data_IF_615327161250
#
_entry.id   IF_615327161250
#
_cell.length_a   1.000
_cell.length_b   1.000
_cell.length_c   1.000
_cell.angle_alpha   90.00
_cell.angle_beta   90.00
_cell.angle_gamma   90.00
#
_symmetry.space_group_name_H-M   'P 1'
#
loop_
_entity.id
_entity.type
_entity.pdbx_description
1 polymer ?
#
# COMPACT_ATOMS: atom_id res chain seq x y z
N UNK A 1 4.40 -1.14 3.95
CA UNK A 1 3.88 0.08 3.17
C UNK A 1 2.94 -0.32 2.11
N UNK A 2 3.73 -1.42 0.54
CA UNK A 2 2.76 -2.12 -0.28
C UNK A 2 1.64 -2.97 0.51
N UNK A 3 1.58 -3.80 1.87
CA UNK A 3 0.67 -3.93 2.38
C UNK A 3 -0.39 -3.49 3.24
N UNK A 4 -0.04 -1.99 3.36
CA UNK A 4 -1.04 -1.23 3.78
C UNK A 4 -1.87 -0.10 2.66
N UNK A 5 -1.60 -0.30 1.44
CA UNK A 5 -1.89 0.19 0.56
C UNK A 5 -3.01 -0.64 -0.09
N UNK A 6 -3.00 -1.93 0.19
CA UNK A 6 -3.50 -3.50 -0.57
C UNK A 6 -4.46 -3.52 0.65
N UNK A 7 -4.80 -2.55 1.44
CA UNK A 7 -6.09 -2.76 2.37
C UNK A 7 -7.10 -2.74 1.88
N UNK A 8 -8.81 -3.58 1.69
CA UNK A 8 -9.91 -3.21 1.54
C UNK A 8 -10.39 -1.96 1.19
N UNK A 9 -10.75 -1.25 2.80
CA UNK A 9 -11.28 -0.20 2.63
C UNK A 9 -10.34 1.23 1.69
N UNK A 10 -8.80 1.26 1.49
CA UNK A 10 -8.11 2.04 0.90
C UNK A 10 -8.32 1.89 -0.42
N UNK A 11 -8.25 0.51 -1.25
CA UNK A 11 -8.70 0.58 -2.35
C UNK A 11 -10.17 0.36 -3.29
N UNK A 12 -10.89 0.51 -2.13
CA UNK A 12 -12.38 1.33 -2.61
C UNK A 12 -12.43 2.69 -2.43
N UNK A 13 -12.23 3.16 -1.23
CA UNK A 13 -12.08 4.96 -0.68
C UNK A 13 -10.86 5.59 -1.35
N UNK A 14 -9.48 5.31 -1.77
CA UNK A 14 -9.08 5.49 -1.76
C UNK A 14 -8.08 6.07 -1.29
N UNK A 15 -6.78 6.08 -0.66
CA UNK A 15 -5.61 6.46 0.31
C UNK A 15 -5.08 7.78 0.43
N UNK A 16 -5.34 7.96 1.59
CA UNK A 16 -4.59 9.11 2.40
C UNK A 16 -3.67 9.27 3.70
N UNK A 17 -2.68 9.96 3.40
CA UNK A 17 -1.81 10.04 3.92
C UNK A 17 -2.17 9.99 5.91
N UNK A 18 -2.95 10.13 6.04
CA UNK A 18 -3.92 10.20 7.29
C UNK A 18 -4.36 8.81 7.73
N UNK A 19 -4.77 8.30 6.75
CA UNK A 19 -5.33 6.93 6.87
C UNK A 19 -4.12 5.61 7.09
N UNK A 20 -3.20 5.79 5.93
CA UNK A 20 -1.66 5.45 6.19
C UNK A 20 -0.99 5.60 7.41
N UNK A 21 -1.03 6.85 8.00
CA UNK A 21 -0.64 6.92 9.37
C UNK A 21 -1.39 6.25 10.65
N UNK A 22 -2.73 5.87 10.37
CA UNK A 22 -3.62 4.65 11.74
C UNK A 22 -2.57 3.73 11.78
N UNK A 23 -2.58 3.18 10.19
CA UNK A 23 -1.89 1.73 9.74
C UNK A 23 -0.85 1.28 9.72
N UNK A 24 -0.01 2.48 9.52
CA UNK A 24 1.60 2.20 9.94
C UNK A 24 2.39 2.68 11.04
N UNK A 25 1.85 3.28 12.08
CA UNK A 25 1.71 3.98 13.10
C UNK A 25 0.83 3.35 13.97
N UNK A 26 0.87 2.37 15.02
CA UNK A 26 0.03 2.00 16.23
C UNK A 26 -0.08 2.77 16.94
N UNK A 27 0.52 3.93 17.03
CA UNK A 27 -0.15 4.79 18.45
C UNK A 27 -0.13 6.53 18.01
N UNK A 28 -0.98 6.97 18.27
CA UNK A 28 -0.45 8.26 17.69
C UNK A 28 0.46 9.22 18.25
N UNK A 29 0.72 10.32 17.29
CA UNK A 29 1.86 11.23 17.50
C UNK A 29 2.03 11.66 18.60
N UNK A 30 2.54 11.69 19.58
CA UNK A 30 3.29 12.32 20.46
C UNK A 30 3.16 13.66 20.79
N UNK A 31 3.60 14.25 19.70
CA UNK A 31 4.47 15.57 19.49
C UNK A 31 3.51 16.38 18.24
N UNK A 32 3.84 17.61 18.28
CA UNK A 32 2.93 17.88 16.40
C UNK A 32 4.11 17.93 15.61
N UNK A 33 5.45 17.95 16.00
CA UNK A 33 7.10 17.70 15.12
C UNK A 33 6.98 16.57 14.82
N UNK A 34 6.64 15.64 15.16
CA UNK A 34 6.53 14.17 15.33
C UNK A 34 5.17 13.85 14.37
N UNK A 35 3.53 14.08 14.69
CA UNK A 35 3.04 14.40 13.39
C UNK A 35 3.70 14.47 12.27
N UNK A 36 4.25 15.99 12.17
CA UNK A 36 4.56 16.24 10.92
C UNK A 36 5.91 15.60 10.01
N UNK A 37 7.01 15.12 11.31
CA UNK A 37 7.78 13.83 10.38
C UNK A 37 7.12 12.35 10.07
N UNK A 38 6.20 11.98 10.46
CA UNK A 38 5.47 11.04 9.93
C UNK A 38 4.53 11.21 8.84
N UNK A 39 4.18 12.16 8.92
CA UNK A 39 3.08 12.94 7.70
C UNK A 39 4.21 13.25 6.43
N UNK A 40 5.49 13.20 6.54
CA UNK A 40 6.48 13.91 5.34
C UNK A 40 7.06 12.08 4.84
N UNK A 41 7.46 11.73 5.89
CA UNK A 41 7.83 10.10 5.58
C UNK A 41 7.21 9.74 4.72
N UNK A 42 5.30 9.67 5.07
CA UNK A 42 4.47 8.90 4.05
C UNK A 42 4.59 9.54 2.81
N UNK A 43 4.13 10.46 2.70
CA UNK A 43 4.00 11.59 1.38
C UNK A 43 5.33 11.32 0.33
N UNK A 44 6.74 11.31 0.89
CA UNK A 44 7.52 10.63 0.51
C UNK A 44 7.41 9.20 -0.56
N UNK A 45 6.94 7.97 0.44
CA UNK A 45 6.83 7.19 -0.04
C UNK A 45 5.52 6.75 -1.04
N UNK A 46 4.35 7.56 -0.45
CA UNK A 46 3.33 7.96 -1.62
C UNK A 46 4.63 8.11 -3.20
N UNK A 47 4.73 9.53 -3.15
CA UNK A 47 5.85 9.76 -4.27
C UNK A 47 6.24 8.70 -5.23
N UNK A 48 6.92 7.82 -4.45
CA UNK A 48 7.43 6.74 -5.12
C UNK A 48 6.86 6.00 -5.55
N UNK A 49 5.82 5.65 -5.09
CA UNK A 49 4.47 4.96 -5.87
C UNK A 49 4.33 5.18 -6.88
N UNK A 50 3.76 6.70 -7.23
CA UNK A 50 3.21 7.44 -7.80
C UNK A 50 4.27 7.73 -9.00
N UNK A 51 6.02 8.11 -8.45
CA UNK A 51 6.82 7.52 -9.71
C UNK A 51 6.89 6.15 -10.57
N UNK A 52 6.17 4.90 -9.93
CA UNK A 52 6.41 3.68 -10.32
C UNK A 52 5.11 3.16 -10.99
N UNK A 53 4.11 4.61 -11.08
CA UNK A 53 3.08 4.00 -11.70
C UNK A 53 2.10 3.17 -10.63
N UNK A 54 2.43 2.84 -9.35
CA UNK A 54 1.35 2.14 -8.58
C UNK A 54 0.42 2.74 -8.22
N UNK A 55 0.19 4.24 -7.87
CA UNK A 55 -0.80 4.75 -7.36
C UNK A 55 -0.88 6.11 -8.24
N UNK A 56 -2.22 6.33 -8.34
CA UNK A 56 -2.61 7.97 -8.96
C UNK A 56 -3.05 8.82 -8.27
N UNK A 57 -2.89 10.13 -7.76
CA UNK A 57 -3.13 11.08 -7.20
C UNK A 57 -4.42 11.75 -8.05
N UNK A 58 -5.69 11.72 -7.23
CA UNK A 58 -7.18 12.52 -7.34
C UNK A 58 -6.94 14.11 -7.33
N UNK A 59 -7.04 14.87 -8.76
CA UNK A 59 -7.06 16.09 -8.75
C UNK A 59 -7.91 16.71 -7.56
N UNK A 60 -7.49 17.57 -7.50
CA UNK A 60 -8.34 18.83 -6.15
C UNK A 60 -8.18 17.87 -5.02
N UNK A 61 -7.92 16.69 -4.53
CA UNK A 61 -7.88 16.52 -3.25
C UNK A 61 -6.66 15.60 -2.79
N UNK A 62 -6.59 15.06 -1.43
CA UNK A 62 -5.48 14.53 -0.60
C UNK A 62 -5.11 13.03 -1.12
N UNK A 63 -6.27 12.70 -1.78
CA UNK A 63 -6.31 11.31 -2.34
C UNK A 63 -5.59 10.75 -2.89
N UNK A 64 -5.35 9.16 -3.31
CA UNK A 64 -4.69 8.22 -3.87
C UNK A 64 -5.51 7.35 -4.29
N UNK A 65 -5.75 7.05 -5.09
CA UNK A 65 -6.11 5.75 -6.40
C UNK A 65 -4.93 4.36 -6.25
N UNK A 66 -4.99 3.34 -6.68
CA UNK A 66 -4.28 2.09 -6.63
C UNK A 66 -4.56 2.10 -8.61
N UNK A 67 -3.62 2.15 -9.16
CA UNK A 67 -3.95 1.61 -10.41
C UNK A 67 -4.51 0.22 -10.81
N UNK A 68 -5.47 0.47 -11.44
CA UNK A 68 -5.87 -1.13 -12.23
C UNK A 68 -4.90 -1.95 -12.32
N UNK A 69 -4.17 -2.07 -13.39
CA UNK A 69 -2.89 -2.22 -13.68
C UNK A 69 -1.59 -2.95 -12.36
N UNK A 70 -1.83 -2.32 -11.81
CA UNK A 70 -1.25 -2.02 -10.35
C UNK A 70 -1.68 -3.05 -9.18
N UNK A 71 -2.65 -3.40 -9.58
CA UNK A 71 -4.01 -4.36 -8.39
C UNK A 71 -3.15 -5.49 -8.35
N UNK A 72 -2.93 -6.36 -9.34
CA UNK A 72 -2.62 -7.92 -9.90
C UNK A 72 -1.19 -7.82 -9.22
N UNK A 73 -0.04 -6.67 -10.13
CA UNK A 73 1.11 -6.90 -9.08
C UNK A 73 1.24 -7.13 -7.64
N UNK A 74 0.48 -5.59 -7.14
CA UNK A 74 0.30 -5.39 -5.35
C UNK A 74 -0.23 -7.27 -5.18
N UNK A 75 -1.17 -7.60 -5.15
CA UNK A 75 -1.31 -8.81 -5.14
C UNK A 75 -0.70 -10.33 -5.15
N UNK A 76 0.25 -9.85 -6.70
CA UNK A 76 1.01 -11.06 -6.70
C UNK A 76 2.72 -11.31 -5.99
N UNK A 77 2.99 -10.05 -5.82
CA UNK A 77 3.91 -9.57 -4.65
C UNK A 77 3.82 -9.95 -3.50
N UNK A 78 2.85 -9.57 -2.97
CA UNK A 78 2.00 -10.02 -1.54
C UNK A 78 1.71 -11.51 -1.14
N UNK A 79 0.92 -11.90 -2.34
CA UNK A 79 1.24 -13.51 -2.25
C UNK A 79 2.35 -14.11 -2.31
N UNK A 80 3.48 -13.60 -3.33
CA UNK A 80 4.31 -14.38 -3.31
C UNK A 80 5.43 -14.48 -1.97
N UNK A 81 5.64 -12.94 -1.51
CA UNK A 81 6.66 -12.74 0.37
C UNK A 81 5.47 -13.73 1.08
N UNK A 82 4.30 -14.10 1.05
CA UNK A 82 3.66 -14.94 2.29
C UNK A 82 3.15 -16.36 1.81
N UNK A 83 3.87 -16.82 0.40
CA UNK A 83 3.96 -18.32 0.03
C UNK A 83 5.43 -18.91 -0.11
N UNK A 84 5.52 -20.25 0.90
CA UNK A 84 6.71 -21.00 0.92
C UNK A 84 6.70 -21.89 -0.19
N UNK A 85 7.68 -22.30 -0.38
CA UNK A 85 8.87 -23.07 -1.59
C UNK A 85 7.50 -24.59 -1.37
N UNK A 86 7.08 -24.62 -0.77
CA UNK A 86 6.26 -26.13 -0.35
C UNK A 86 4.66 -25.70 -1.23
N UNK A 87 4.52 -24.80 -0.66
CA UNK A 87 3.18 -24.33 -1.33
C UNK A 87 3.17 -23.59 -2.84
N UNK A 88 4.00 -23.40 -3.15
CA UNK A 88 4.31 -23.03 -4.74
C UNK A 88 4.44 -24.38 -5.51
N UNK A 89 5.58 -25.39 -5.01
CA UNK A 89 5.37 -26.60 -5.71
C UNK A 89 4.02 -27.30 -5.79
N UNK A 90 2.82 -27.23 -4.62
CA UNK A 90 2.06 -27.39 -4.75
C UNK A 90 1.21 -27.04 -5.78
N UNK A 91 1.64 -25.79 -5.61
CA UNK A 91 0.00 -25.43 -7.04
C UNK A 91 0.53 -25.85 -8.67
N UNK A 92 1.69 -26.01 -8.73
CA UNK A 92 2.34 -26.73 -9.92
C UNK A 92 1.98 -28.50 -10.14
N UNK A 93 1.88 -28.65 -9.25
CA UNK A 93 1.20 -30.15 -8.80
C UNK A 93 -0.24 -30.51 -9.56
N UNK A 94 -1.16 -29.65 -9.40
CA UNK A 94 -2.80 -29.17 -9.60
C UNK A 94 -2.73 -29.19 -11.09
N UNK A 95 -3.24 -30.09 -11.79
CA UNK A 95 -3.85 -30.41 -13.06
C UNK A 95 -5.02 -28.93 -13.27
N UNK A 96 -4.74 -28.68 -14.08
CA UNK A 96 -5.41 -27.38 -14.51
C UNK A 96 -7.63 -27.74 -14.62
#
# INVERSE_FOLDING_TARGET
>A
MLEAINHGDLLIHGIRNRDLQAILYGEPAATQQEKRRRSAAISRKLRMLRAHGIIHKVAGTHRYNVAPEARTMLLAILTSARTSLKQINALQEKPA
#
